data_IF_300183372205
#
_entry.id   IF_300183372205
#
_cell.length_a   1.000
_cell.length_b   1.000
_cell.length_c   1.000
_cell.angle_alpha   90.00
_cell.angle_beta   90.00
_cell.angle_gamma   90.00
#
_symmetry.space_group_name_H-M   'P 1'
#
loop_
_entity.id
_entity.type
_entity.pdbx_description
1 polymer ?
#
# COMPACT_ATOMS: atom_id res chain seq x y z
N UNK A 1 -29.11 0.52 13.06
CA UNK A 1 -27.43 1.37 12.51
C UNK A 1 -26.59 1.17 14.17
N UNK A 2 -25.59 0.63 13.63
CA UNK A 2 -24.51 -0.03 13.80
C UNK A 2 -23.51 1.65 14.59
N UNK A 3 -23.22 1.43 15.94
CA UNK A 3 -22.14 2.37 16.13
C UNK A 3 -20.52 2.02 15.95
N UNK A 4 -19.70 2.52 15.02
CA UNK A 4 -18.87 2.25 14.96
C UNK A 4 -17.89 3.28 16.37
N UNK A 5 -18.34 2.60 17.25
CA UNK A 5 -17.39 2.80 18.41
C UNK A 5 -17.02 1.36 19.10
N UNK A 6 -16.32 0.37 17.49
CA UNK A 6 -15.27 -0.39 18.09
C UNK A 6 -14.19 -0.23 17.97
N UNK A 7 -13.48 0.16 18.44
CA UNK A 7 -11.83 0.53 18.18
C UNK A 7 -10.94 -0.46 18.19
N UNK A 8 -11.71 -1.87 17.63
CA UNK A 8 -10.73 -3.08 17.08
C UNK A 8 -10.99 -3.40 15.81
N UNK A 9 -9.52 -3.30 15.35
CA UNK A 9 -9.56 -3.75 13.90
C UNK A 9 -9.87 -5.24 14.06
N UNK A 10 -10.73 -5.92 13.37
CA UNK A 10 -10.76 -7.47 13.10
C UNK A 10 -10.01 -8.00 13.00
N UNK A 11 -9.68 -9.26 13.99
CA UNK A 11 -7.98 -10.35 14.45
C UNK A 11 -8.01 -10.56 13.16
N UNK A 12 -8.45 -10.92 11.77
CA UNK A 12 -8.32 -11.06 10.20
C UNK A 12 -7.48 -9.74 9.90
N UNK A 13 -7.47 -9.14 10.11
CA UNK A 13 -7.27 -7.81 9.51
C UNK A 13 -5.19 -7.08 10.45
N UNK A 14 -5.80 -7.50 11.56
CA UNK A 14 -4.39 -7.20 12.34
C UNK A 14 -3.78 -8.16 12.23
N UNK A 15 -4.03 -9.55 11.64
CA UNK A 15 -3.17 -10.54 11.02
C UNK A 15 -2.43 -10.44 9.32
N UNK A 16 -3.46 -9.77 8.57
CA UNK A 16 -3.27 -9.08 7.81
C UNK A 16 -2.43 -8.47 7.97
N UNK A 17 -2.44 -6.71 8.19
CA UNK A 17 -1.20 -5.90 8.49
C UNK A 17 -0.36 -6.47 9.24
N UNK A 18 0.28 -7.70 9.96
CA UNK A 18 1.48 -8.21 10.06
C UNK A 18 2.18 -8.97 9.00
N UNK A 19 1.66 -9.83 8.60
CA UNK A 19 1.85 -10.69 7.29
C UNK A 19 2.42 -9.97 6.25
N UNK A 20 1.40 -9.15 5.74
CA UNK A 20 1.65 -8.63 4.71
C UNK A 20 3.12 -7.78 4.36
N UNK A 21 3.16 -7.45 5.54
CA UNK A 21 4.88 -6.38 5.54
C UNK A 21 5.85 -7.17 6.03
N UNK A 22 5.74 -8.65 6.24
CA UNK A 22 7.20 -9.51 6.48
C UNK A 22 6.97 -10.33 5.82
N UNK A 23 6.12 -10.58 4.68
CA UNK A 23 5.93 -11.76 3.81
C UNK A 23 7.01 -10.38 2.57
N UNK A 24 6.88 -9.26 2.30
CA UNK A 24 7.49 -8.43 1.45
C UNK A 24 8.56 -8.29 2.21
N UNK A 25 9.15 -7.92 3.42
CA UNK A 25 10.21 -7.62 4.11
C UNK A 25 11.50 -8.97 3.81
N UNK A 26 10.87 -10.18 3.92
CA UNK A 26 11.30 -11.07 3.68
C UNK A 26 11.80 -11.35 2.50
N UNK A 27 10.71 -11.98 1.79
CA UNK A 27 10.66 -12.63 0.38
C UNK A 27 11.56 -11.54 -0.87
N UNK A 28 11.15 -9.87 -0.72
CA UNK A 28 11.78 -9.19 -2.15
C UNK A 28 13.74 -9.47 -1.70
N UNK A 29 13.98 -9.61 -0.41
CA UNK A 29 15.52 -9.70 -1.13
C UNK A 29 15.82 -11.46 -1.24
N UNK A 30 15.03 -12.39 -0.61
CA UNK A 30 15.28 -13.82 -1.23
C UNK A 30 15.25 -13.55 -2.83
N UNK A 31 14.05 -12.71 -3.03
CA UNK A 31 13.60 -13.04 -4.80
C UNK A 31 14.75 -12.58 -5.56
N UNK A 32 15.26 -10.77 -4.78
CA UNK A 32 16.60 -10.39 -6.14
C UNK A 32 17.70 -11.05 -5.32
N UNK A 33 18.26 -11.69 -4.58
CA UNK A 33 19.47 -12.25 -4.08
C UNK A 33 20.43 -11.37 -3.40
N UNK A 34 20.02 -10.32 -2.68
CA UNK A 34 20.20 -9.61 -2.00
C UNK A 34 19.89 -8.56 -0.50
N UNK A 35 19.91 -8.09 0.18
CA UNK A 35 20.08 -7.17 1.23
C UNK A 35 20.08 -5.78 1.02
N UNK A 36 20.43 -5.88 -0.03
CA UNK A 36 20.64 -3.86 -0.50
C UNK A 36 19.34 -3.20 -0.50
N UNK A 37 19.72 -2.08 0.41
CA UNK A 37 18.30 -0.99 0.39
C UNK A 37 17.31 -2.18 1.23
N UNK A 38 17.14 -2.84 2.07
CA UNK A 38 15.97 -3.41 2.82
C UNK A 38 15.45 -2.52 3.84
N UNK A 39 16.36 -1.23 4.39
CA UNK A 39 15.45 0.08 5.12
C UNK A 39 14.55 0.45 4.16
N UNK A 40 14.54 0.68 3.05
CA UNK A 40 12.88 0.16 1.99
C UNK A 40 12.22 -0.30 2.38
N UNK A 41 12.30 -1.32 2.58
CA UNK A 41 11.57 -2.52 2.69
C UNK A 41 11.00 -2.42 4.59
N UNK A 42 11.67 -2.03 5.49
CA UNK A 42 11.31 -1.96 6.24
C UNK A 42 10.60 -0.75 7.04
N UNK A 43 10.76 0.38 6.30
CA UNK A 43 9.51 1.58 6.38
C UNK A 43 8.36 1.12 5.58
N UNK A 44 8.34 0.64 4.29
CA UNK A 44 7.13 -0.01 3.66
C UNK A 44 6.63 -0.79 4.96
N UNK A 45 6.75 -1.48 5.33
CA UNK A 45 6.28 -2.50 6.26
C UNK A 45 6.03 -1.81 7.73
N UNK A 46 6.72 -0.99 7.91
CA UNK A 46 6.32 -0.35 9.30
C UNK A 46 4.90 0.78 8.81
N UNK A 47 5.10 1.46 7.82
CA UNK A 47 3.90 2.32 7.12
C UNK A 47 2.75 1.53 6.57
N UNK A 48 2.68 0.57 6.03
CA UNK A 48 1.76 -0.62 6.04
C UNK A 48 1.00 -1.00 7.25
N UNK A 49 2.00 -1.61 7.84
CA UNK A 49 1.11 -1.89 9.28
C UNK A 49 0.51 -1.05 9.97
N UNK A 50 1.18 0.52 10.61
CA UNK A 50 0.36 1.69 11.11
C UNK A 50 -0.09 2.48 10.12
N UNK A 51 -0.68 2.13 9.03
CA UNK A 51 -1.94 2.78 8.34
C UNK A 51 -3.54 2.28 8.83
N UNK A 52 -3.44 1.11 8.69
CA UNK A 52 -4.52 0.52 9.55
C UNK A 52 -5.09 0.69 11.15
N UNK A 53 -4.29 1.43 12.00
CA UNK A 53 -4.40 2.50 12.96
C UNK A 53 -4.74 3.83 12.92
N UNK A 54 -4.55 4.42 11.51
CA UNK A 54 -5.00 5.64 11.30
C UNK A 54 -6.36 5.89 10.93
N UNK A 55 -7.52 6.73 11.39
CA UNK A 55 -8.95 6.62 11.58
C UNK A 55 -8.84 7.46 10.05
N UNK A 56 -9.53 6.82 9.32
CA UNK A 56 -9.94 7.42 7.76
C UNK A 56 -11.04 8.43 8.03
N UNK A 57 -11.04 9.11 7.24
CA UNK A 57 -11.96 10.51 7.10
C UNK A 57 -13.20 9.66 6.25
N UNK A 58 -14.86 10.16 6.57
CA UNK A 58 -15.31 9.92 5.34
C UNK A 58 -15.34 10.50 4.32
N UNK A 59 -15.68 10.15 3.34
CA UNK A 59 -15.78 10.36 2.07
C UNK A 59 -17.75 10.65 1.36
N UNK A 60 -17.74 11.89 1.31
CA UNK A 60 -19.13 11.68 0.70
C UNK A 60 -20.03 11.05 1.45
N UNK A 61 -19.84 11.26 2.31
CA UNK A 61 -20.75 10.39 3.82
C UNK A 61 -20.45 8.72 3.08
N UNK A 62 -19.83 8.40 3.18
CA UNK A 62 -19.11 6.92 2.64
C UNK A 62 -18.05 6.40 4.13
N UNK A 63 -18.27 5.59 4.31
CA UNK A 63 -17.05 4.89 5.45
C UNK A 63 -15.84 4.52 4.42
N UNK A 64 -15.06 5.34 4.29
CA UNK A 64 -13.91 4.63 3.37
C UNK A 64 -13.08 4.18 4.22
N UNK A 65 -11.46 2.81 3.66
CA UNK A 65 -10.76 2.95 4.06
C UNK A 65 -9.23 3.85 3.31
N UNK A 66 -9.95 5.23 3.29
CA UNK A 66 -9.04 5.94 2.81
C UNK A 66 -7.79 6.39 2.97
N UNK A 67 -7.21 6.47 4.43
CA UNK A 67 -5.74 6.81 4.88
C UNK A 67 -4.92 5.44 4.66
N UNK A 68 -5.54 4.49 4.90
CA UNK A 68 -5.19 3.19 5.28
C UNK A 68 -4.52 2.67 3.49
N UNK A 69 -5.44 3.07 2.56
CA UNK A 69 -5.01 2.85 1.18
C UNK A 69 -3.83 4.04 0.78
N UNK A 70 -4.29 4.95 0.95
CA UNK A 70 -3.37 6.54 0.63
C UNK A 70 -1.74 5.61 1.53
N UNK A 71 -1.67 5.75 2.65
CA UNK A 71 -0.02 5.23 3.62
C UNK A 71 0.11 3.88 3.16
N UNK A 72 -0.59 2.98 3.44
CA UNK A 72 -0.58 2.09 3.41
C UNK A 72 -0.78 0.98 1.63
N UNK A 73 -1.05 1.62 1.12
CA UNK A 73 -1.32 0.88 -0.35
C UNK A 73 -0.38 2.30 -1.11
N UNK A 74 -0.80 2.90 -1.11
CA UNK A 74 0.46 3.96 -2.39
C UNK A 74 1.73 4.37 -1.52
N UNK A 75 1.85 4.83 -0.50
CA UNK A 75 3.52 5.27 -0.29
C UNK A 75 4.20 4.07 0.54
N UNK A 76 3.53 3.43 0.57
CA UNK A 76 3.92 1.54 0.92
C UNK A 76 4.60 1.03 -0.29
N UNK A 77 3.99 1.36 -1.72
CA UNK A 77 3.53 0.59 -2.96
C UNK A 77 5.14 1.88 -3.37
N UNK A 78 5.08 3.13 -3.21
CA UNK A 78 6.32 3.70 -3.79
C UNK A 78 7.61 3.32 -3.21
N UNK A 79 7.90 2.98 -1.42
CA UNK A 79 8.78 2.78 -1.31
C UNK A 79 9.42 1.07 -1.80
N UNK A 80 8.38 -0.13 -1.65
CA UNK A 80 8.66 -1.10 -2.71
C UNK A 80 9.03 -0.64 -3.96
N UNK A 81 8.39 0.60 -4.77
CA UNK A 81 8.71 0.29 -6.03
C UNK A 81 10.32 0.99 -6.12
N UNK A 82 10.64 2.12 -4.92
CA UNK A 82 11.96 2.42 -4.72
C UNK A 82 12.79 1.29 -4.78
N UNK A 83 12.56 0.51 -3.89
CA UNK A 83 13.39 -0.75 -3.78
C UNK A 83 13.85 -1.29 -4.94
N UNK A 84 12.76 -2.00 -5.41
CA UNK A 84 12.93 -2.55 -7.18
C UNK A 84 13.86 -2.08 -8.18
N UNK A 85 13.34 0.09 -8.42
CA UNK A 85 14.26 0.31 -9.34
C UNK A 85 15.99 -0.04 -8.50
N UNK A 86 16.01 0.90 -7.54
CA UNK A 86 17.78 0.42 -7.50
C UNK A 86 18.32 -0.66 -7.12
N UNK A 87 17.30 -2.02 -6.88
CA UNK A 87 17.68 -3.45 -6.78
C UNK A 87 18.23 -3.83 -8.48
N UNK A 88 17.19 -2.75 -8.80
CA UNK A 88 17.10 -3.44 -10.66
C UNK A 88 18.48 -2.65 -11.53
N UNK A 89 18.96 -1.48 -11.07
CA UNK A 89 19.41 -0.45 -11.84
C UNK A 89 18.59 -0.39 -12.72
N UNK A 90 17.76 0.22 -12.59
CA UNK A 90 16.52 0.71 -13.94
C UNK A 90 17.15 2.13 -14.04
N UNK A 91 16.63 3.03 -15.35
CA UNK A 91 17.07 4.01 -15.21
C UNK A 91 16.78 5.43 -14.99
N UNK A 92 16.45 6.04 -14.89
CA UNK A 92 16.34 7.58 -13.99
C UNK A 92 15.75 8.43 -14.72
N UNK A 93 15.04 7.67 -16.05
CA UNK A 93 14.42 8.59 -16.75
C UNK A 93 12.75 8.36 -16.20
N UNK A 94 12.39 9.36 -16.26
CA UNK A 94 11.05 10.28 -15.48
C UNK A 94 9.63 9.21 -15.78
N UNK A 95 9.84 8.89 -17.32
CA UNK A 95 8.89 8.34 -17.85
C UNK A 95 8.83 6.46 -17.53
N UNK A 96 9.84 5.77 -17.46
CA UNK A 96 9.99 4.53 -16.80
C UNK A 96 9.52 4.50 -15.48
N UNK A 97 10.43 5.79 -15.02
CA UNK A 97 9.82 5.77 -12.93
C UNK A 97 8.31 5.89 -13.15
N UNK A 98 7.76 6.45 -13.96
CA UNK A 98 6.61 6.74 -13.81
C UNK A 98 5.50 5.84 -14.08
N UNK A 99 5.69 4.89 -15.20
CA UNK A 99 5.14 3.82 -15.97
C UNK A 99 5.01 2.52 -14.99
N UNK A 100 6.61 2.70 -14.82
CA UNK A 100 6.75 1.31 -13.61
C UNK A 100 5.68 1.59 -12.08
N UNK A 101 6.30 2.83 -11.78
CA UNK A 101 5.51 3.04 -10.44
C UNK A 101 3.59 2.88 -10.82
N UNK A 102 3.34 3.25 -11.73
CA UNK A 102 1.89 3.43 -12.32
C UNK A 102 1.46 1.88 -12.10
N UNK A 103 2.50 0.99 -13.08
CA UNK A 103 2.08 -0.24 -13.12
C UNK A 103 2.06 -1.26 -11.75
N UNK A 104 3.01 -1.10 -10.33
CA UNK A 104 2.86 -1.89 -9.78
C UNK A 104 1.70 -0.86 -8.71
N UNK A 105 1.66 0.33 -8.30
CA UNK A 105 0.50 0.71 -7.65
C UNK A 105 -0.87 0.09 -8.01
N UNK A 106 -1.05 0.30 -9.40
CA UNK A 106 -2.30 -0.05 -10.48
C UNK A 106 -2.74 -1.62 -9.89
N UNK A 107 -1.30 -2.82 -10.12
CA UNK A 107 -1.40 -4.10 -9.99
C UNK A 107 -1.61 -4.68 -8.51
N UNK A 108 -0.86 -3.95 -7.42
CA UNK A 108 -1.54 -3.88 -6.12
C UNK A 108 -2.72 -3.77 -5.87
N UNK A 109 -3.27 -2.17 -6.29
CA UNK A 109 -4.48 -2.01 -5.87
C UNK A 109 -5.78 -3.41 -6.41
N UNK A 110 -5.81 -3.84 -7.42
CA UNK A 110 -6.04 -4.67 -8.27
C UNK A 110 -5.93 -6.04 -7.49
N UNK A 111 -5.13 -6.35 -6.76
CA UNK A 111 -4.90 -7.60 -6.30
C UNK A 111 -5.40 -7.35 -4.64
N UNK A 112 -5.45 -6.10 -4.27
CA UNK A 112 -6.12 -6.21 -2.98
C UNK A 112 -7.71 -6.03 -3.10
N UNK A 113 -8.16 -5.86 -3.76
CA UNK A 113 -9.66 -5.50 -4.35
C UNK A 113 -9.87 -7.30 -4.70
N UNK A 114 -9.18 -8.12 -5.41
CA UNK A 114 -9.79 -9.27 -5.80
C UNK A 114 -9.46 -10.24 -4.15
N UNK A 115 -8.63 -9.48 -3.03
CA UNK A 115 -8.85 -10.16 -2.27
C UNK A 115 -9.86 -10.04 -1.18
N UNK A 116 -10.16 -8.97 -1.05
CA UNK A 116 -11.56 -8.58 -0.22
C UNK A 116 -12.70 -9.29 -0.55
N UNK A 117 -12.89 -8.90 -2.26
CA UNK A 117 -13.80 -9.89 -2.88
C UNK A 117 -13.72 -11.26 -2.35
N UNK A 118 -12.62 -12.03 -2.31
CA UNK A 118 -12.46 -13.69 -2.46
C UNK A 118 -12.65 -13.61 -0.66
N UNK A 119 -12.15 -12.91 0.34
CA UNK A 119 -13.15 -12.90 1.75
C UNK A 119 -14.31 -12.19 2.20
N UNK A 120 -15.15 -11.76 1.04
CA UNK A 120 -16.40 -11.56 0.70
C UNK A 120 -17.10 -12.61 0.54
N UNK A 121 -16.76 -13.43 -0.22
CA UNK A 121 -16.94 -14.73 -0.67
C UNK A 121 -16.77 -15.71 0.41
N UNK A 122 -16.19 -15.76 1.01
CA UNK A 122 -16.40 -16.45 2.86
C UNK A 122 -16.52 -16.56 3.72
N UNK A 123 -17.78 -14.85 3.63
CA UNK A 123 -18.40 -14.52 4.85
C UNK A 123 -17.45 -13.90 5.91
N UNK A 124 -16.19 -13.59 5.25
CA UNK A 124 -15.54 -12.86 6.41
C UNK A 124 -15.57 -11.56 6.14
N UNK A 125 -16.25 -10.66 5.60
CA UNK A 125 -16.41 -9.30 5.37
C UNK A 125 -18.02 -9.02 5.36
N UNK A 126 -18.73 -9.78 6.80
CA UNK A 126 -19.95 -9.25 6.61
C UNK A 126 -21.17 -8.41 6.59
N UNK A 127 -19.88 -7.01 6.61
CA UNK A 127 -20.40 -5.65 6.27
C UNK A 127 -20.19 -4.90 4.54
N UNK A 128 -19.94 -6.13 3.84
CA UNK A 128 -19.27 -5.49 2.43
C UNK A 128 -17.67 -5.27 2.17
N UNK A 129 -17.79 -5.05 0.73
CA UNK A 129 -16.73 -4.95 -0.23
C UNK A 129 -16.60 -2.98 -0.12
N UNK A 130 -15.62 -2.57 0.19
CA UNK A 130 -15.66 -1.07 0.61
C UNK A 130 -15.60 -0.16 -0.88
N UNK A 131 -15.91 0.98 -1.24
CA UNK A 131 -16.02 1.37 -2.52
C UNK A 131 -14.53 1.41 -3.63
N UNK A 132 -14.40 0.25 -4.32
CA UNK A 132 -12.94 -0.08 -4.99
C UNK A 132 -12.91 1.31 -5.18
N UNK A 133 -13.71 1.87 -6.29
CA UNK A 133 -12.65 3.74 -6.75
C UNK A 133 -12.14 4.68 -6.17
N UNK A 134 -12.74 4.08 -5.00
CA UNK A 134 -12.09 5.39 -3.66
C UNK A 134 -10.67 4.53 -3.19
N UNK A 135 -10.23 3.72 -3.26
CA UNK A 135 -9.26 2.62 -2.71
C UNK A 135 -8.29 3.21 -3.88
N UNK A 136 -8.74 2.86 -5.28
CA UNK A 136 -7.43 2.79 -6.24
C UNK A 136 -7.34 4.31 -6.02
N UNK A 137 -8.56 5.59 -6.05
CA UNK A 137 -7.78 6.88 -5.74
C UNK A 137 -6.75 7.17 -5.08
N UNK A 138 -7.50 6.42 -3.25
CA UNK A 138 -6.03 6.57 -2.34
C UNK A 138 -4.48 6.12 -2.75
N UNK A 139 -4.80 4.95 -3.06
CA UNK A 139 -3.76 3.99 -3.55
C UNK A 139 -2.72 5.11 -4.43
N UNK A 140 -3.69 5.80 -5.74
CA UNK A 140 -2.52 6.40 -6.55
C UNK A 140 -2.00 7.16 -5.94
N UNK A 141 -2.86 8.43 -5.38
CA UNK A 141 -2.81 9.64 -4.36
C UNK A 141 -1.25 9.47 -4.14
N UNK A 142 -1.42 8.49 -2.71
CA UNK A 142 -0.19 7.80 -1.97
C UNK A 142 1.03 7.60 -2.97
N UNK A 143 1.02 7.20 -4.06
CA UNK A 143 1.66 6.55 -4.68
C UNK A 143 2.41 7.97 -5.46
N UNK A 144 1.69 9.04 -5.73
CA UNK A 144 2.12 10.40 -6.14
C UNK A 144 2.70 10.94 -5.36
N UNK A 145 2.22 11.32 -4.55
CA UNK A 145 2.65 11.90 -2.54
C UNK A 145 4.31 11.55 -2.77
N UNK A 146 4.47 10.25 -2.69
CA UNK A 146 5.43 9.51 -2.55
C UNK A 146 6.97 9.80 -3.88
N UNK A 147 6.45 9.53 -5.02
CA UNK A 147 7.13 10.06 -5.98
C UNK A 147 7.20 11.45 -5.90
N UNK A 148 6.44 12.29 -5.81
CA UNK A 148 6.73 13.90 -5.61
C UNK A 148 7.99 14.10 -4.54
N UNK A 149 8.27 13.72 -3.45
CA UNK A 149 9.08 13.65 -2.35
C UNK A 149 10.41 13.27 -2.66
N UNK A 150 10.25 11.92 -3.64
CA UNK A 150 11.25 11.31 -4.16
C UNK A 150 12.12 12.55 -5.12
N UNK A 151 11.09 13.12 -6.24
CA UNK A 151 12.45 13.95 -7.21
C UNK A 151 12.49 14.73 -6.04
N UNK A 152 11.78 15.33 -5.62
CA UNK A 152 12.97 16.72 -4.85
C UNK A 152 13.76 16.23 -3.96
N UNK A 153 13.79 15.04 -2.81
CA UNK A 153 15.71 14.78 -2.51
C UNK A 153 16.22 14.18 -3.89
N UNK A 154 16.12 14.00 -5.02
CA UNK A 154 16.95 13.58 -6.38
C UNK A 154 17.60 15.15 -6.85
N UNK A 155 16.81 16.29 -6.87
CA UNK A 155 16.92 17.73 -7.24
C UNK A 155 17.89 18.14 -6.45
N UNK A 156 18.12 17.69 -5.22
CA UNK A 156 18.66 18.23 -4.33
C UNK A 156 20.28 16.94 -4.05
N UNK A 157 20.78 16.74 -5.06
CA UNK A 157 21.65 16.35 -4.98
C UNK A 157 22.86 16.86 -6.05
#
# INVERSE_FOLDING_TARGET
MYDWHTPYMSPLFTVIAAIVPLLIYVGMPKFFGTTAHRQLLAIAGILFFASHWVPSPDVNGMQTQFLTHLIGGGIFTGFVWLYIIRVKGLTDEWYIEMATLFALVSSLGVLNELFEFVLYQFGMMPHGIADTSWDLVANTLGALIFYGLYKLTQRNR
#
